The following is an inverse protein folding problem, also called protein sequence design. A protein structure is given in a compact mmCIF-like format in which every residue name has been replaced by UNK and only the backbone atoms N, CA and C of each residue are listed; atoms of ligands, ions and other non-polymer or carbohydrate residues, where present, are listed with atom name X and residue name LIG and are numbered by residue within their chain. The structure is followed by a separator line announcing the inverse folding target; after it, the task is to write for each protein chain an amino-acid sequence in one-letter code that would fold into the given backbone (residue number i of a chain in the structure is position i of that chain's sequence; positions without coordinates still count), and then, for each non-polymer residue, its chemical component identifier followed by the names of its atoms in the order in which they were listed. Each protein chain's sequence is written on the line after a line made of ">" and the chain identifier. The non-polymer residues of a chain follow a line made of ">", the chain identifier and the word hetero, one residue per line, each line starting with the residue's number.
data_IF_401712787063
#
_entry.id   IF_401712787063
#
_cell.length_a   1.000
_cell.length_b   1.000
_cell.length_c   1.000
_cell.angle_alpha   90.00
_cell.angle_beta   90.00
_cell.angle_gamma   90.00
#
_symmetry.space_group_name_H-M   'P 1'
#
loop_
_entity.id
_entity.type
_entity.pdbx_description
1 polymer ?
#
# COMPACT_ATOMS: atom_id res chain seq x y z
N UNK A 1 -17.80 -12.49 14.82
CA UNK A 1 -16.98 -13.07 14.05
C UNK A 1 -16.09 -11.53 13.32
N UNK A 2 -16.61 -10.88 13.25
CA UNK A 2 -15.82 -9.30 12.66
C UNK A 2 -15.02 -8.76 13.75
N UNK A 3 -15.02 -8.65 14.41
CA UNK A 3 -14.04 -8.52 15.73
C UNK A 3 -13.01 -8.91 15.83
N UNK A 4 -13.18 -10.67 15.81
CA UNK A 4 -11.79 -11.51 15.86
C UNK A 4 -10.71 -11.28 14.34
N UNK A 5 -12.01 -11.16 13.25
CA UNK A 5 -11.00 -11.22 12.43
C UNK A 5 -10.37 -9.80 12.40
N UNK A 6 -10.88 -8.81 12.79
CA UNK A 6 -9.80 -7.24 13.09
C UNK A 6 -8.74 -7.53 13.50
N UNK A 7 -8.68 -8.50 14.98
CA UNK A 7 -7.87 -8.76 15.62
C UNK A 7 -6.90 -9.48 15.34
N UNK A 8 -7.19 -10.73 14.17
CA UNK A 8 -6.05 -11.57 13.42
C UNK A 8 -5.62 -10.61 12.47
N UNK A 9 -5.73 -9.39 11.98
CA UNK A 9 -4.96 -8.41 11.02
C UNK A 9 -4.50 -8.13 11.27
N UNK A 10 -4.84 -6.86 12.31
CA UNK A 10 -3.92 -5.90 13.20
C UNK A 10 -3.55 -6.54 14.01
N UNK A 11 -3.14 -7.51 14.67
CA UNK A 11 -1.85 -8.00 15.37
C UNK A 11 -0.57 -8.41 14.43
N UNK A 12 -0.45 -9.00 13.38
CA UNK A 12 0.48 -8.70 12.73
C UNK A 12 1.04 -7.56 12.50
N UNK A 13 0.26 -6.24 12.27
CA UNK A 13 0.52 -5.02 11.88
C UNK A 13 1.33 -3.92 12.93
N UNK A 14 0.61 -4.65 14.01
CA UNK A 14 0.75 -3.89 15.56
C UNK A 14 1.88 -5.08 16.04
N UNK A 15 1.87 -5.79 15.55
CA UNK A 15 3.28 -6.65 17.00
C UNK A 15 4.35 -6.21 16.05
N UNK A 16 5.07 -5.87 15.07
CA UNK A 16 6.21 -5.45 14.49
C UNK A 16 6.57 -3.97 15.28
N UNK A 17 5.23 -3.00 15.14
CA UNK A 17 5.43 -1.60 15.73
C UNK A 17 6.13 -1.88 17.40
N UNK A 18 5.21 -2.86 17.86
CA UNK A 18 5.62 -2.98 19.49
C UNK A 18 7.15 -3.19 19.62
N UNK A 19 7.30 -4.51 18.89
CA UNK A 19 9.00 -5.26 18.30
C UNK A 19 9.89 -4.28 17.84
N UNK A 20 9.51 -3.17 17.15
CA UNK A 20 10.51 -1.76 16.66
C UNK A 20 10.61 -1.42 17.90
N UNK A 21 9.95 -0.96 18.76
CA UNK A 21 10.16 -0.05 20.74
C UNK A 21 11.02 -1.28 21.08
N UNK A 22 10.97 -2.73 21.34
CA UNK A 22 11.53 -3.32 21.75
C UNK A 22 13.12 -3.72 21.91
N UNK A 23 13.40 -3.70 21.26
CA UNK A 23 15.37 -3.69 20.76
C UNK A 23 15.63 -3.31 22.07
N UNK A 24 15.95 -3.34 22.61
CA UNK A 24 17.20 -2.62 23.74
C UNK A 24 18.66 -3.10 24.20
N UNK A 25 19.15 -3.48 23.50
CA UNK A 25 20.32 -3.46 23.61
C UNK A 25 21.84 -2.98 22.33
N UNK A 26 22.35 -1.94 23.20
CA UNK A 26 23.80 -1.52 23.46
C UNK A 26 23.58 0.12 23.92
N UNK A 27 24.34 0.47 24.85
CA UNK A 27 24.40 1.50 25.34
C UNK A 27 25.75 2.78 24.53
N UNK A 28 25.43 2.60 23.61
CA UNK A 28 26.78 3.95 22.66
C UNK A 28 24.93 5.17 22.18
N UNK A 29 25.68 6.18 23.10
CA UNK A 29 24.81 7.42 22.85
C UNK A 29 24.05 7.87 21.26
N UNK A 30 22.62 7.13 21.76
CA UNK A 30 21.32 7.00 20.36
C UNK A 30 21.03 8.22 20.59
N UNK A 31 21.75 9.39 19.64
CA UNK A 31 20.77 10.38 18.98
C UNK A 31 19.70 9.94 19.08
N UNK A 32 18.72 10.74 20.24
CA UNK A 32 17.16 10.26 20.06
C UNK A 32 16.58 10.66 19.01
N UNK A 33 15.11 10.26 18.32
CA UNK A 33 13.94 10.55 17.48
C UNK A 33 13.68 11.52 17.36
N UNK A 34 13.80 12.14 16.38
CA UNK A 34 12.58 13.18 16.28
C UNK A 34 10.88 12.95 16.28
N UNK A 35 10.33 13.48 16.85
CA UNK A 35 9.38 13.29 17.32
C UNK A 35 8.09 14.16 17.00
N UNK A 36 7.24 13.53 15.58
CA UNK A 36 6.43 15.07 14.90
C UNK A 36 4.65 14.48 15.17
N UNK A 37 4.00 15.63 15.10
CA UNK A 37 2.48 15.37 14.94
C UNK A 37 1.77 16.16 14.37
N UNK A 38 1.12 15.66 13.68
CA UNK A 38 0.40 16.39 11.99
C UNK A 38 -0.83 16.34 11.72
N UNK A 39 -1.53 17.45 11.73
CA UNK A 39 -2.72 17.82 11.33
C UNK A 39 -2.92 18.56 10.00
N UNK A 40 -3.94 17.52 9.23
CA UNK A 40 -4.06 17.97 7.66
C UNK A 40 -5.77 17.88 7.27
N UNK A 41 -5.68 18.71 6.54
CA UNK A 41 -7.30 19.08 5.61
C UNK A 41 -6.74 18.58 4.35
N UNK A 42 -7.66 17.50 3.62
CA UNK A 42 -7.83 17.91 2.37
C UNK A 42 -9.20 17.77 1.57
N UNK A 43 -9.78 18.73 1.13
CA UNK A 43 -10.73 18.78 0.31
C UNK A 43 -10.24 18.17 -1.43
N UNK A 44 -11.50 17.54 -1.92
CA UNK A 44 -10.84 16.70 -2.87
C UNK A 44 -12.09 16.13 -4.13
N UNK A 45 -11.60 15.67 -5.22
CA UNK A 45 -12.66 15.66 -5.99
C UNK A 45 -12.45 14.16 -6.19
N UNK A 46 -13.72 13.34 -6.83
CA UNK A 46 -13.67 12.18 -6.47
C UNK A 46 -13.67 11.60 -8.15
N UNK A 47 -12.53 11.07 -8.56
CA UNK A 47 -12.76 10.35 -9.76
C UNK A 47 -13.76 9.60 -10.80
N UNK A 48 -14.57 9.69 -11.47
CA UNK A 48 -15.97 9.30 -11.98
C UNK A 48 -15.26 8.00 -13.09
N UNK A 49 -14.81 6.90 -12.18
CA UNK A 49 -14.67 5.68 -13.04
C UNK A 49 -15.90 5.07 -12.79
N UNK A 50 -16.91 5.23 -12.57
CA UNK A 50 -18.28 4.57 -12.19
C UNK A 50 -19.44 5.06 -12.65
N UNK A 51 -20.65 4.53 -13.49
CA UNK A 51 -21.74 4.72 -13.93
C UNK A 51 -22.40 5.66 -12.49
N UNK A 52 -22.22 4.60 -11.42
CA UNK A 52 -22.64 5.19 -9.86
C UNK A 52 -22.17 6.73 -9.28
N UNK A 53 -21.32 7.08 -9.69
CA UNK A 53 -20.51 8.23 -9.57
C UNK A 53 -20.79 9.47 -10.14
N UNK A 54 -21.28 9.07 -11.17
CA UNK A 54 -21.68 10.24 -12.50
C UNK A 54 -23.19 10.26 -12.29
N UNK A 55 -24.20 9.38 -11.19
CA UNK A 55 -25.14 9.83 -11.23
C UNK A 55 -26.12 8.91 -11.16
N UNK A 56 -25.79 7.71 -11.77
CA UNK A 56 -26.21 6.22 -11.81
C UNK A 56 -26.30 6.06 -10.31
N UNK A 57 -27.14 6.32 -9.52
CA UNK A 57 -27.28 6.55 -8.09
C UNK A 57 -28.77 6.93 -7.19
N UNK A 58 -29.28 6.11 -6.61
CA UNK A 58 -30.47 6.40 -5.84
C UNK A 58 -31.15 8.19 -5.44
N UNK A 59 -29.90 9.32 -5.71
CA UNK A 59 -30.23 10.56 -5.33
C UNK A 59 -30.10 11.20 -6.83
N UNK A 60 -29.84 10.84 -8.17
CA UNK A 60 -29.56 10.97 -9.40
C UNK A 60 -28.57 12.16 -9.48
N UNK A 61 -27.84 12.18 -8.55
CA UNK A 61 -26.37 13.36 -8.38
C UNK A 61 -25.24 12.66 -8.73
N UNK A 62 -24.66 13.35 -9.19
CA UNK A 62 -22.84 13.52 -9.61
C UNK A 62 -22.13 13.56 -8.08
N UNK A 63 -21.50 12.34 -7.92
CA UNK A 63 -20.34 12.16 -6.28
C UNK A 63 -19.26 13.01 -6.77
N UNK A 64 -19.01 14.59 -7.03
CA UNK A 64 -17.98 15.38 -7.21
C UNK A 64 -16.94 15.90 -6.32
N UNK A 65 -17.21 15.56 -4.60
CA UNK A 65 -16.81 16.37 -3.74
C UNK A 65 -16.29 15.10 -2.22
N UNK A 66 -15.27 15.19 -1.68
CA UNK A 66 -14.97 14.78 -0.45
C UNK A 66 -13.88 15.38 0.16
N UNK A 67 -13.98 15.26 1.56
CA UNK A 67 -13.39 16.27 2.51
C UNK A 67 -12.62 15.13 3.76
N UNK A 68 -11.14 15.43 3.65
CA UNK A 68 -10.43 14.63 4.40
C UNK A 68 -9.71 15.37 5.94
N UNK A 69 -10.19 14.80 7.35
CA UNK A 69 -9.37 15.34 8.44
C UNK A 69 -8.05 14.36 8.80
N UNK A 70 -7.34 15.00 8.84
CA UNK A 70 -5.79 13.74 9.04
C UNK A 70 -5.39 13.58 10.37
N UNK A 71 -5.01 13.33 11.54
CA UNK A 71 -4.48 13.00 12.20
C UNK A 71 -2.97 12.34 12.11
N UNK A 72 -1.86 12.84 12.66
CA UNK A 72 -0.80 11.46 11.89
C UNK A 72 0.43 12.06 13.55
N UNK A 73 0.75 10.75 13.94
CA UNK A 73 1.93 10.85 14.32
C UNK A 73 3.52 10.18 13.70
N UNK A 74 4.47 10.80 13.62
CA UNK A 74 5.55 10.15 13.10
C UNK A 74 6.52 10.43 13.56
N UNK A 75 7.97 9.76 13.56
CA UNK A 75 9.17 9.67 14.32
C UNK A 75 10.31 9.71 13.15
N UNK A 76 11.54 10.07 13.17
CA UNK A 76 12.33 10.32 12.49
C UNK A 76 14.03 10.10 12.98
N UNK A 77 15.09 9.91 12.09
CA UNK A 77 16.46 9.98 12.90
C UNK A 77 16.71 11.84 13.00
N UNK A 78 17.74 12.26 13.73
CA UNK A 78 18.16 13.42 13.82
C UNK A 78 18.92 14.03 12.42
N UNK A 79 18.55 15.36 11.78
CA UNK A 79 19.64 15.61 10.88
C UNK A 79 20.36 15.30 10.56
N UNK A 80 21.56 15.29 11.71
CA UNK A 80 23.08 14.75 11.28
C UNK A 80 23.52 13.30 11.91
N UNK A 81 22.85 12.33 11.57
CA UNK A 81 22.89 11.13 11.03
C UNK A 81 23.35 10.64 10.07
N UNK A 82 24.31 9.57 9.43
CA UNK A 82 24.52 9.37 8.07
C UNK A 82 22.91 8.93 7.60
N UNK A 83 22.42 7.89 8.26
CA UNK A 83 20.96 7.63 7.81
C UNK A 83 19.95 8.52 7.63
N UNK A 84 19.99 9.92 8.26
CA UNK A 84 19.17 11.14 7.97
C UNK A 84 19.56 11.53 6.75
N UNK A 85 21.26 11.51 6.32
CA UNK A 85 22.13 11.69 5.04
C UNK A 85 21.49 10.83 3.76
N UNK A 86 21.24 9.64 4.04
CA UNK A 86 21.13 8.36 3.21
C UNK A 86 19.82 8.39 2.69
N UNK A 87 18.99 8.53 3.71
CA UNK A 87 16.86 8.65 3.26
C UNK A 87 16.49 9.91 3.46
N UNK A 88 17.31 10.54 3.09
CA UNK A 88 16.85 12.36 2.99
C UNK A 88 15.99 12.72 3.70
N UNK A 89 16.47 12.30 5.59
CA UNK A 89 15.48 12.95 6.19
C UNK A 89 13.80 12.10 6.43
N UNK A 90 14.06 10.69 5.81
CA UNK A 90 12.79 9.72 6.08
C UNK A 90 11.96 9.73 7.71
N UNK A 91 11.25 10.16 7.67
CA UNK A 91 9.89 10.03 8.79
C UNK A 91 8.84 8.52 8.57
N UNK A 92 8.21 8.04 9.08
CA UNK A 92 7.33 7.07 9.39
C UNK A 92 6.80 7.07 10.70
N UNK A 93 5.36 6.40 10.55
CA UNK A 93 4.33 6.47 11.28
C UNK A 93 3.17 5.98 11.67
N UNK A 94 2.21 6.17 12.30
CA UNK A 94 0.69 5.91 11.82
C UNK A 94 0.13 6.90 11.85
N UNK A 95 -1.40 6.86 11.52
CA UNK A 95 -2.25 8.00 11.20
C UNK A 95 -3.52 7.51 10.98
N UNK A 96 -4.55 8.38 11.43
CA UNK A 96 -6.12 8.35 11.15
C UNK A 96 -6.61 9.23 10.19
N UNK A 97 -7.26 9.16 9.47
CA UNK A 97 -8.44 10.04 8.59
C UNK A 97 -9.78 9.36 8.86
N UNK A 98 -10.32 10.81 9.32
CA UNK A 98 -11.73 10.98 8.67
C UNK A 98 -12.18 11.04 7.42
N UNK A 99 -12.89 10.76 6.44
CA UNK A 99 -13.48 10.80 5.39
C UNK A 99 -14.70 11.45 5.30
N UNK A 100 -15.37 12.54 4.48
CA UNK A 100 -16.76 13.11 4.63
C UNK A 100 -16.74 12.74 2.51
N UNK A 101 -17.90 12.03 2.83
CA UNK A 101 -18.34 11.42 1.28
C UNK A 101 -20.09 12.07 1.36
N UNK A 102 -19.95 11.58 -0.18
CA UNK A 102 -21.85 11.17 -0.03
C UNK A 102 -22.96 10.42 0.64
N UNK A 103 -23.91 10.61 1.21
CA UNK A 103 -24.65 9.48 2.34
C UNK A 103 -24.78 8.30 1.78
N UNK A 104 -24.38 8.31 0.50
CA UNK A 104 -24.84 7.04 0.10
C UNK A 104 -23.30 6.04 -0.12
N UNK A 105 -22.41 6.49 -0.12
CA UNK A 105 -20.80 6.29 0.80
C UNK A 105 -20.44 6.16 1.93
N UNK A 106 -21.08 6.43 3.13
CA UNK A 106 -21.41 7.42 4.49
C UNK A 106 -20.06 7.75 4.22
N UNK A 107 -19.60 7.94 5.81
CA UNK A 107 -18.66 8.63 5.94
C UNK A 107 -17.12 7.97 6.81
N UNK A 108 -16.57 7.30 6.42
CA UNK A 108 -15.33 6.05 6.67
C UNK A 108 -14.27 6.56 7.86
N UNK A 109 -13.73 5.70 8.56
CA UNK A 109 -12.57 5.66 9.28
C UNK A 109 -11.68 5.45 8.64
N UNK A 110 -10.22 5.32 7.96
CA UNK A 110 -8.86 4.99 7.76
C UNK A 110 -7.84 4.89 9.14
N UNK A 111 -7.51 3.87 9.39
CA UNK A 111 -5.80 4.19 10.12
C UNK A 111 -5.08 3.37 8.77
N UNK A 112 -3.52 3.57 9.36
CA UNK A 112 -2.59 3.61 8.01
C UNK A 112 -0.83 3.98 8.96
N UNK A 113 -0.29 3.02 7.95
CA UNK A 113 1.10 3.30 8.51
C UNK A 113 1.60 4.43 6.83
N UNK A 114 2.39 4.99 7.57
CA UNK A 114 3.19 5.69 6.49
C UNK A 114 4.66 5.97 6.72
N UNK A 115 5.23 6.60 5.71
CA UNK A 115 6.47 6.89 5.39
C UNK A 115 6.73 7.72 4.03
N UNK A 116 7.43 8.63 4.59
CA UNK A 116 8.13 10.16 3.54
C UNK A 116 9.26 10.39 3.74
N UNK A 117 9.87 11.40 2.87
CA UNK A 117 11.07 11.72 2.57
C UNK A 117 11.34 12.95 1.92
N UNK A 118 12.19 13.75 1.94
CA UNK A 118 13.06 14.94 0.96
C UNK A 118 12.88 14.38 -0.32
N UNK A 119 12.63 15.00 -1.30
CA UNK A 119 12.95 14.49 -2.70
C UNK A 119 14.05 15.62 -3.22
N UNK A 120 13.73 16.79 -2.87
CA UNK A 120 14.84 18.17 -3.44
C UNK A 120 14.44 19.17 -2.30
N UNK A 121 15.55 19.81 -1.92
CA UNK A 121 16.11 20.84 -1.11
C UNK A 121 15.43 22.21 -1.74
N UNK A 122 14.42 22.75 -2.12
CA UNK A 122 14.59 24.43 -2.92
C UNK A 122 14.75 25.70 -2.50
N UNK A 123 14.98 25.92 -0.92
CA UNK A 123 15.85 26.74 -0.76
C UNK A 123 16.52 26.14 0.92
N UNK A 124 16.45 27.03 2.21
CA UNK A 124 17.02 26.12 3.79
C UNK A 124 15.56 26.20 4.16
N UNK A 125 14.34 26.57 3.75
CA UNK A 125 13.31 26.80 4.38
C UNK A 125 12.32 25.96 3.82
N UNK A 126 12.73 25.80 2.50
CA UNK A 126 11.68 24.73 1.77
C UNK A 126 11.61 23.79 1.34
N UNK A 127 11.14 22.74 0.79
CA UNK A 127 11.75 21.27 0.54
C UNK A 127 10.39 21.11 -0.31
N UNK A 128 10.77 20.19 -1.42
CA UNK A 128 9.66 18.95 -1.91
C UNK A 128 9.95 18.02 -1.02
N UNK A 129 8.63 17.00 -0.61
CA UNK A 129 8.65 16.10 -0.28
C UNK A 129 7.72 15.06 -0.93
N UNK A 130 7.81 13.93 -0.35
CA UNK A 130 6.92 12.78 -0.76
C UNK A 130 6.25 11.66 0.34
N UNK A 131 5.36 11.45 0.46
CA UNK A 131 4.93 10.81 1.09
C UNK A 131 4.03 9.32 0.63
N UNK A 132 3.53 8.35 1.28
CA UNK A 132 2.92 7.21 0.80
C UNK A 132 2.46 6.55 2.19
N UNK A 133 0.89 6.12 1.89
CA UNK A 133 0.20 6.29 3.37
C UNK A 133 -0.38 4.63 2.73
N UNK A 134 -0.70 3.39 3.56
CA UNK A 134 -0.93 2.15 3.32
C UNK A 134 -2.29 1.99 4.91
N UNK A 135 -2.77 1.47 4.46
CA UNK A 135 -3.92 1.12 5.83
C UNK A 135 -5.28 0.64 5.70
N UNK A 136 -6.43 0.36 6.07
CA UNK A 136 -7.25 -0.41 6.16
C UNK A 136 -8.49 1.27 6.72
N UNK A 137 -9.15 1.11 5.60
CA UNK A 137 -10.88 1.87 6.03
C UNK A 137 -11.96 1.55 6.50
N UNK A 138 -12.86 1.53 7.06
CA UNK A 138 -13.71 0.55 8.13
C UNK A 138 -14.92 2.51 8.19
N UNK A 139 -16.24 1.68 7.86
CA UNK A 139 -17.57 2.29 8.31
C UNK A 139 -18.13 2.59 6.77
N UNK A 140 -17.76 1.91 5.54
CA UNK A 140 -18.02 2.41 4.19
C UNK A 140 -19.73 1.46 4.64
N UNK A 141 -20.45 2.43 3.70
CA UNK A 141 -21.92 1.94 3.71
C UNK A 141 -22.10 1.10 1.83
N UNK A 142 -21.42 0.30 1.72
CA UNK A 142 -21.53 -0.86 0.59
C UNK A 142 -22.55 -1.30 0.14
N UNK A 143 -22.30 -1.78 -1.59
CA UNK A 143 -23.71 -2.76 -1.91
C UNK A 143 -24.52 -3.56 -1.08
N UNK A 144 -25.64 -3.47 -1.44
CA UNK A 144 -26.49 -4.16 -0.86
C UNK A 144 -27.58 -4.24 -1.96
N UNK A 145 -28.35 -5.30 -1.84
CA UNK A 145 -28.90 -5.63 -3.27
C UNK A 145 -30.47 -4.78 -2.95
N UNK A 146 -31.27 -4.67 -1.81
CA UNK A 146 -32.26 -4.07 -1.25
C UNK A 146 -32.01 -2.18 -0.92
N UNK A 147 -30.84 -2.28 -0.21
CA UNK A 147 -30.43 -1.17 0.11
C UNK A 147 -29.43 -0.05 -0.54
N UNK A 148 -28.62 -0.53 -1.26
CA UNK A 148 -27.77 0.10 -2.16
C UNK A 148 -27.40 -0.45 -3.36
N UNK A 149 -28.47 -0.55 -4.04
CA UNK A 149 -28.03 -1.60 -5.47
C UNK A 149 -26.83 -0.51 -6.50
N UNK A 150 -27.28 0.07 -6.61
CA UNK A 150 -26.27 1.08 -7.41
C UNK A 150 -24.80 1.04 -7.52
N UNK A 151 -24.72 0.94 -5.93
CA UNK A 151 -23.13 1.02 -5.51
C UNK A 151 -22.34 -0.26 -5.84
N UNK A 152 -21.97 -0.24 -7.09
CA UNK A 152 -20.89 -0.38 -8.36
C UNK A 152 -19.25 -0.32 -7.55
N UNK A 153 -18.89 0.39 -6.50
CA UNK A 153 -17.78 1.20 -6.39
C UNK A 153 -17.11 0.51 -5.06
N UNK A 154 -17.92 0.37 -3.93
CA UNK A 154 -17.86 -0.17 -2.83
C UNK A 154 -18.26 -1.35 -2.07
N UNK A 155 -18.49 -2.64 -2.37
CA UNK A 155 -18.20 -4.19 -1.84
C UNK A 155 -18.27 -4.70 -0.81
N UNK A 156 -17.55 -3.93 -0.14
CA UNK A 156 -17.82 -4.31 1.56
C UNK A 156 -17.48 -3.25 2.84
N UNK A 157 -18.03 -3.25 3.99
CA UNK A 157 -17.44 -2.20 4.77
C UNK A 157 -16.35 -2.08 5.33
N UNK A 158 -15.28 -2.53 4.71
CA UNK A 158 -13.86 -2.82 5.19
C UNK A 158 -13.23 -2.84 3.57
N UNK A 159 -12.02 -1.70 3.71
CA UNK A 159 -11.12 -1.87 2.14
C UNK A 159 -9.88 -1.03 2.72
N UNK A 160 -8.87 -1.45 1.93
CA UNK A 160 -7.54 -0.87 1.69
C UNK A 160 -7.62 0.33 1.39
N UNK A 161 -6.84 1.11 2.06
CA UNK A 161 -6.52 2.74 1.81
C UNK A 161 -5.22 2.91 1.53
N UNK A 162 -4.80 3.03 0.29
CA UNK A 162 -3.22 3.45 -0.37
C UNK A 162 -3.68 5.13 -0.83
N UNK A 163 -2.72 5.84 -0.37
CA UNK A 163 -2.93 7.36 -0.67
C UNK A 163 -1.21 7.64 -1.34
N UNK A 164 -1.02 8.73 -1.96
CA UNK A 164 0.43 8.93 -2.42
C UNK A 164 0.43 10.74 -2.22
N UNK A 165 1.48 11.02 -1.95
CA UNK A 165 1.26 12.55 -1.86
C UNK A 165 2.48 13.24 -2.65
N UNK A 166 2.36 14.12 -3.19
CA UNK A 166 3.40 14.83 -3.25
C UNK A 166 3.43 16.30 -2.70
N UNK A 167 4.21 17.04 -1.83
CA UNK A 167 4.04 18.26 -1.05
C UNK A 167 5.35 18.66 -0.66
N UNK A 168 4.99 20.62 -1.07
CA UNK A 168 6.31 21.29 -0.01
C UNK A 168 5.85 21.63 1.35
N UNK A 169 7.16 21.24 1.75
CA UNK A 169 7.28 21.39 3.34
C UNK A 169 8.03 22.91 3.84
N UNK A 170 7.41 23.99 4.19
CA UNK A 170 7.97 24.74 4.62
C UNK A 170 8.56 25.07 6.04
N UNK A 171 9.08 25.34 6.53
CA UNK A 171 10.04 25.44 8.02
C UNK A 171 9.94 26.90 8.17
N UNK A 172 8.60 26.89 9.16
CA UNK A 172 7.85 28.25 9.67
C UNK A 172 8.66 28.85 10.63
N UNK A 173 8.94 27.82 11.74
CA UNK A 173 9.92 27.97 12.86
C UNK A 173 10.92 26.97 13.34
N UNK A 174 11.10 26.70 14.66
CA UNK A 174 12.05 25.55 15.19
C UNK A 174 10.81 24.23 14.73
N UNK A 175 9.84 24.25 15.56
CA UNK A 175 9.18 23.57 15.65
C UNK A 175 7.88 23.31 14.95
N UNK A 176 7.60 24.28 14.09
CA UNK A 176 6.37 24.38 13.08
C UNK A 176 6.95 24.02 11.60
N UNK A 177 6.35 23.17 11.02
CA UNK A 177 6.13 23.82 9.36
C UNK A 177 4.98 23.24 8.98
N UNK A 178 4.65 24.01 7.87
CA UNK A 178 3.36 24.31 6.74
C UNK A 178 3.59 23.41 5.35
N UNK A 179 2.68 22.69 5.47
CA UNK A 179 3.08 21.21 4.20
C UNK A 179 1.48 21.96 3.23
N UNK A 180 1.84 21.95 2.39
CA UNK A 180 1.40 22.08 1.16
C UNK A 180 1.41 21.24 -0.17
N UNK A 181 0.00 20.57 -0.76
CA UNK A 181 0.52 19.72 -1.95
C UNK A 181 -0.60 19.03 -2.40
N UNK A 182 -0.83 18.06 -2.99
CA UNK A 182 -1.13 17.22 -3.97
C UNK A 182 -1.81 15.66 -3.26
N UNK A 183 -2.95 14.74 -3.17
CA UNK A 183 -2.65 13.79 -3.08
C UNK A 183 -3.27 12.70 -3.59
N UNK A 184 -2.96 11.74 -3.81
CA UNK A 184 -4.11 10.65 -4.73
C UNK A 184 -4.42 9.11 -4.10
N UNK A 185 -5.45 9.32 -3.43
CA UNK A 185 -6.03 8.01 -2.79
C UNK A 185 -6.81 7.37 -3.50
N UNK A 186 -6.43 5.39 -3.33
CA UNK A 186 -7.67 4.70 -3.71
C UNK A 186 -8.21 3.78 -2.49
N UNK A 187 -9.20 3.05 -2.78
CA UNK A 187 -10.01 2.48 -1.96
C UNK A 187 -10.20 1.55 -2.67
N UNK A 188 -10.20 0.29 -2.27
CA UNK A 188 -10.46 -1.42 -2.73
C UNK A 188 -10.75 -2.30 -1.70
N UNK A 189 -11.09 -3.19 -1.88
CA UNK A 189 -10.95 -4.07 -1.47
C UNK A 189 -10.36 -5.74 -1.64
N UNK A 190 -9.33 -5.66 -2.57
CA UNK A 190 -8.86 -6.28 -3.47
C UNK A 190 -9.37 -7.76 -4.22
N UNK A 191 -10.67 -7.18 -4.20
CA UNK A 191 -11.72 -8.56 -5.36
C UNK A 191 -11.91 -9.59 -3.84
N UNK A 192 -11.76 -8.91 -2.99
CA UNK A 192 -12.11 -9.92 -1.64
C UNK A 192 -13.86 -10.34 -1.57
N UNK A 193 -14.98 -9.01 -2.13
CA UNK A 193 -16.05 -8.96 -2.06
C UNK A 193 -16.42 -8.03 -3.57
N UNK A 194 -17.50 -8.78 -4.60
CA UNK A 194 -18.23 -7.68 -5.40
C UNK A 194 -19.51 -7.42 -4.83
N UNK A 195 -19.51 -6.28 -5.70
CA UNK A 195 -18.81 -5.16 -6.99
C UNK A 195 -17.79 -4.73 -5.85
N UNK A 196 -16.82 -3.95 -6.96
CA UNK A 196 -15.64 -3.62 -6.12
C UNK A 196 -14.69 -2.39 -7.52
N UNK A 197 -15.11 -1.79 -8.09
CA UNK A 197 -14.67 -1.07 -8.70
C UNK A 197 -13.87 0.02 -8.22
N UNK A 198 -13.52 0.46 -7.00
CA UNK A 198 -12.55 0.92 -6.24
C UNK A 198 -12.98 2.45 -6.46
N UNK A 199 -12.58 3.19 -5.42
CA UNK A 199 -12.90 5.04 -4.96
C UNK A 199 -11.48 5.49 -5.50
N UNK A 200 -11.34 6.54 -6.32
CA UNK A 200 -10.06 7.41 -6.29
C UNK A 200 -10.75 8.52 -5.92
N UNK A 201 -9.46 9.30 -5.29
CA UNK A 201 -9.71 10.23 -4.68
C UNK A 201 -8.20 11.17 -5.07
N UNK A 202 -8.81 12.64 -5.72
CA UNK A 202 -7.73 13.49 -6.16
C UNK A 202 -7.74 14.72 -5.07
N UNK A 203 -6.69 14.92 -4.37
CA UNK A 203 -7.27 15.62 -3.10
C UNK A 203 -5.96 17.16 -2.97
N UNK A 204 -5.94 18.42 -2.81
CA UNK A 204 -5.23 19.56 -2.48
C UNK A 204 -4.97 19.07 -1.25
N UNK A 205 -3.58 18.94 -0.44
CA UNK A 205 -3.44 19.41 1.02
C UNK A 205 -3.05 20.20 1.33
N UNK A 206 -3.48 20.63 2.28
CA UNK A 206 -2.61 21.36 3.47
C UNK A 206 -2.73 20.62 4.83
N UNK A 207 -1.23 21.43 6.04
CA UNK A 207 -0.93 20.65 7.13
C UNK A 207 -0.30 21.19 7.53
N UNK A 208 -0.36 21.24 9.36
CA UNK A 208 0.57 21.42 10.17
C UNK A 208 1.08 20.53 10.83
N UNK A 209 2.65 20.56 10.54
CA UNK A 209 3.70 19.75 11.50
C UNK A 209 4.40 20.30 12.09
N UNK A 210 4.22 19.33 13.71
CA UNK A 210 4.91 20.23 15.11
C UNK A 210 5.83 18.91 15.64
N UNK A 211 6.82 19.47 15.65
CA UNK A 211 8.01 18.84 16.36
C UNK A 211 8.49 19.28 18.23
N UNK A 212 8.45 18.12 18.57
CA UNK A 212 8.93 18.15 19.94
C UNK A 212 10.09 18.57 20.14
N UNK A 213 11.03 17.88 19.70
CA UNK A 213 12.38 17.78 19.91
C UNK A 213 13.19 17.77 19.13
N UNK A 214 12.96 18.83 17.48
CA UNK A 214 13.69 18.94 16.42
C UNK A 214 14.75 20.10 17.01
N UNK A 215 16.38 19.21 16.71
CA UNK A 215 17.29 20.39 17.26
C UNK A 215 17.48 21.72 16.83
N UNK A 216 18.95 22.47 17.25
CA UNK A 216 18.90 23.85 16.69
C UNK A 216 19.37 23.96 15.37
N UNK A 217 19.57 22.84 14.71
CA UNK A 217 20.89 22.60 13.55
C UNK A 217 20.01 23.40 11.95
N UNK A 218 20.91 24.61 12.07
CA UNK A 218 20.47 25.55 11.16
C UNK A 218 19.96 24.77 9.46
N UNK A 219 20.79 23.52 9.24
CA UNK A 219 21.06 22.97 8.10
C UNK A 219 21.62 21.66 8.25
N UNK A 220 20.80 20.57 7.59
CA UNK A 220 21.68 19.32 7.68
C UNK A 220 23.56 19.62 7.04
N UNK A 221 23.67 19.35 8.52
CA UNK A 221 25.64 18.71 7.50
C UNK A 221 25.82 17.84 7.25
N UNK A 222 25.91 17.45 6.05
CA UNK A 222 26.04 16.37 5.16
C UNK A 222 27.50 15.20 5.71
N UNK A 223 26.64 14.19 6.89
CA UNK A 223 28.09 13.68 7.12
C UNK A 223 28.37 12.24 6.57
N UNK A 224 29.15 12.15 6.53
CA UNK A 224 30.20 10.99 5.94
C UNK A 224 29.15 9.58 5.97
N UNK A 225 28.75 9.14 4.62
CA UNK A 225 28.26 7.96 4.41
C UNK A 225 29.06 7.09 4.13
N UNK A 226 29.39 5.87 4.69
CA UNK A 226 30.45 5.28 4.66
C UNK A 226 29.80 4.72 2.96
N UNK A 227 31.13 3.94 2.43
CA UNK A 227 30.94 3.67 1.31
C UNK A 227 29.90 2.44 1.14
N UNK A 228 28.70 2.09 0.24
CA UNK A 228 28.42 0.85 0.21
C UNK A 228 28.82 -0.75 -0.61
N UNK A 229 28.44 -1.53 0.39
CA UNK A 229 28.78 -2.73 -0.51
C UNK A 229 27.75 -3.16 -1.58
N UNK A 230 28.06 -2.72 -2.68
CA UNK A 230 27.64 -3.58 -3.68
C UNK A 230 27.52 -5.33 -3.73
N UNK A 231 26.20 -6.14 -3.89
CA UNK A 231 26.26 -7.45 -3.69
C UNK A 231 24.88 -7.95 -3.99
N UNK A 232 24.38 -8.99 -4.67
CA UNK A 232 23.53 -9.42 -4.82
C UNK A 232 22.93 -10.19 -3.25
N UNK A 233 21.46 -10.26 -3.13
CA UNK A 233 20.59 -10.65 -2.35
C UNK A 233 19.74 -11.17 -2.97
N UNK A 234 18.74 -12.58 -2.05
CA UNK A 234 18.08 -13.02 -2.89
C UNK A 234 16.12 -13.12 -1.42
N UNK A 235 15.44 -12.57 -2.21
CA UNK A 235 14.57 -12.69 -1.48
C UNK A 235 13.78 -14.06 -1.73
N UNK A 236 12.84 -14.60 -0.98
CA UNK A 236 12.11 -15.70 -0.97
C UNK A 236 10.82 -15.50 -0.50
N UNK A 237 10.02 -15.02 -1.37
CA UNK A 237 8.40 -14.79 -0.34
C UNK A 237 7.39 -16.20 -0.92
N UNK A 238 6.70 -16.28 0.03
CA UNK A 238 5.00 -17.07 -0.28
C UNK A 238 4.10 -16.41 0.39
N UNK A 239 2.81 -15.95 -0.32
CA UNK A 239 2.06 -15.59 -0.39
C UNK A 239 0.78 -15.91 -0.59
N UNK A 240 -0.42 -15.55 0.13
CA UNK A 240 -1.85 -16.32 -0.43
C UNK A 240 -2.83 -14.88 -0.17
N UNK A 241 -3.89 -15.12 -0.70
CA UNK A 241 -5.20 -14.52 -0.88
C UNK A 241 -6.67 -15.30 -1.13
N UNK A 242 -7.24 -14.74 -0.46
CA UNK A 242 -8.92 -15.35 -1.46
C UNK A 242 -9.70 -14.27 -2.12
N UNK A 243 -10.00 -14.35 -3.25
CA UNK A 243 -11.09 -13.71 -3.98
C UNK A 243 -12.12 -14.45 -4.67
N UNK A 244 -12.89 -13.14 -4.91
CA UNK A 244 -14.21 -13.43 -5.22
C UNK A 244 -14.48 -13.15 -6.74
N UNK A 245 -14.90 -14.50 -7.36
CA UNK A 245 -14.78 -14.03 -8.97
C UNK A 245 -16.26 -13.36 -9.34
N UNK A 246 -16.64 -12.20 -10.27
CA UNK A 246 -18.00 -11.66 -10.32
C UNK A 246 -18.08 -11.49 -12.02
N UNK A 247 -19.06 -11.30 -12.46
CA UNK A 247 -19.45 -11.07 -14.09
C UNK A 247 -20.46 -10.13 -13.84
N UNK A 248 -21.01 -10.06 -15.27
CA UNK A 248 -22.37 -8.53 -15.03
C UNK A 248 -23.43 -9.69 -15.53
N UNK A 249 -24.27 -10.21 -15.07
CA UNK A 249 -25.27 -10.69 -15.04
C UNK A 249 -26.26 -10.26 -15.42
N UNK A 250 -27.68 -10.96 -16.24
CA UNK A 250 -28.87 -9.78 -16.42
C UNK A 250 -29.32 -9.11 -15.54
N UNK A 251 -29.20 -9.33 -13.90
CA UNK A 251 -29.77 -8.80 -13.11
C UNK A 251 -28.89 -7.80 -12.05
N UNK A 252 -27.90 -7.62 -13.03
CA UNK A 252 -26.44 -6.66 -12.22
C UNK A 252 -25.08 -7.65 -12.44
N UNK A 253 -24.34 -6.93 -11.22
CA UNK A 253 -23.26 -7.62 -10.96
C UNK A 253 -23.15 -8.91 -9.74
N UNK A 254 -23.06 -10.03 -10.74
CA UNK A 254 -23.71 -11.59 -10.29
C UNK A 254 -22.18 -11.85 -9.59
N UNK A 255 -21.90 -12.69 -8.55
CA UNK A 255 -20.39 -12.97 -7.81
C UNK A 255 -20.81 -14.78 -8.28
N UNK A 256 -19.91 -15.30 -8.90
CA UNK A 256 -19.60 -16.68 -8.68
C UNK A 256 -20.10 -17.34 -7.54
N UNK A 257 -20.33 -17.89 -7.50
CA UNK A 257 -20.48 -19.06 -5.53
C UNK A 257 -18.98 -19.27 -5.40
N UNK A 258 -19.07 -18.99 -3.99
CA UNK A 258 -17.78 -19.99 -3.34
C UNK A 258 -16.55 -18.57 -3.52
N UNK A 259 -15.63 -19.04 -2.74
CA UNK A 259 -14.26 -17.85 -2.38
C UNK A 259 -13.18 -18.80 -3.14
N UNK A 260 -12.29 -18.04 -3.68
CA UNK A 260 -10.95 -18.71 -4.46
C UNK A 260 -9.55 -18.43 -3.78
N UNK A 261 -8.80 -19.72 -3.22
CA UNK A 261 -7.82 -19.01 -2.79
C UNK A 261 -6.63 -18.89 -3.88
N UNK A 262 -5.71 -17.95 -3.96
CA UNK A 262 -4.27 -17.97 -4.68
C UNK A 262 -3.47 -18.02 -3.66
N UNK A 263 -2.17 -18.73 -4.07
CA UNK A 263 -1.18 -18.91 -3.69
C UNK A 263 -0.10 -18.83 -4.39
N UNK A 264 1.25 -18.28 -3.73
CA UNK A 264 2.25 -18.16 -4.92
C UNK A 264 3.57 -17.82 -4.58
N UNK A 265 4.63 -17.98 -5.16
CA UNK A 265 5.57 -17.40 -4.47
C UNK A 265 6.47 -16.79 -5.27
N UNK A 266 7.57 -15.88 -4.98
CA UNK A 266 8.58 -15.13 -5.75
C UNK A 266 9.85 -15.57 -5.18
N UNK A 267 10.82 -15.88 -6.16
CA UNK A 267 11.81 -15.52 -5.69
C UNK A 267 12.89 -14.61 -6.89
N UNK A 268 13.12 -13.66 -5.71
CA UNK A 268 13.98 -12.69 -6.44
C UNK A 268 15.93 -12.56 -6.44
N UNK A 269 16.22 -12.91 -7.22
CA UNK A 269 17.63 -11.84 -7.31
C UNK A 269 17.78 -10.66 -7.46
N UNK A 270 18.65 -10.26 -6.24
CA UNK A 270 18.32 -8.55 -6.54
C UNK A 270 19.88 -7.90 -6.04
N UNK A 271 20.15 -7.14 -7.20
CA UNK A 271 21.22 -6.39 -7.29
C UNK A 271 21.24 -5.21 -6.45
N UNK A 272 21.65 -5.05 -5.06
CA UNK A 272 21.62 -4.17 -4.21
C UNK A 272 22.50 -3.17 -4.85
N UNK A 273 22.44 -1.86 -5.32
CA UNK A 273 22.89 -0.60 -5.98
C UNK A 273 23.27 0.47 -5.28
N UNK A 274 22.68 0.65 -4.25
CA UNK A 274 22.74 1.68 -3.57
C UNK A 274 22.12 1.20 -1.81
N UNK A 275 22.47 2.01 -0.81
CA UNK A 275 21.43 1.93 0.61
C UNK A 275 19.65 2.29 0.38
N UNK A 276 19.39 2.65 -0.67
CA UNK A 276 18.15 2.84 -0.97
C UNK A 276 17.21 2.36 -2.32
N UNK A 277 18.31 1.90 -3.05
CA UNK A 277 18.16 0.77 -4.45
C UNK A 277 18.35 -0.43 -4.83
N UNK A 278 17.76 -0.72 -5.14
CA UNK A 278 17.15 -2.54 -5.68
C UNK A 278 17.08 -2.65 -6.81
N UNK A 279 17.95 -3.29 -7.63
CA UNK A 279 17.51 -3.80 -9.14
C UNK A 279 17.72 -5.24 -9.37
N UNK A 280 16.42 -5.84 -10.10
CA UNK A 280 17.15 -7.86 -10.08
C UNK A 280 15.74 -7.92 -11.19
N UNK A 281 15.69 -9.30 -11.03
CA UNK A 281 14.56 -10.45 -11.62
C UNK A 281 13.62 -11.39 -10.99
N UNK A 282 12.92 -11.65 -10.96
CA UNK A 282 11.79 -12.52 -10.22
C UNK A 282 10.83 -13.95 -11.06
N UNK A 283 11.92 -15.13 -10.42
CA UNK A 283 10.76 -16.13 -10.97
C UNK A 283 9.76 -16.05 -10.10
N UNK A 284 8.44 -15.47 -10.15
CA UNK A 284 7.29 -16.09 -10.17
C UNK A 284 6.35 -16.97 -10.09
N UNK A 285 5.77 -17.62 -9.10
CA UNK A 285 4.61 -18.95 -9.08
C UNK A 285 3.25 -18.60 -8.93
N UNK A 286 2.17 -18.60 -9.50
CA UNK A 286 0.80 -19.04 -8.61
C UNK A 286 0.35 -19.61 -9.35
N UNK A 287 -0.51 -20.53 -8.72
CA UNK A 287 -1.87 -21.01 -8.16
C UNK A 287 -2.96 -20.48 -7.97
N UNK A 288 -3.73 -19.62 -9.45
CA UNK A 288 -5.41 -19.43 -8.65
C UNK A 288 -6.60 -20.70 -8.83
N UNK A 289 -7.09 -20.52 -8.03
CA UNK A 289 -8.08 -21.55 -7.96
C UNK A 289 -9.46 -20.99 -8.80
N UNK A 290 -9.16 -19.95 -9.12
CA UNK A 290 -10.86 -18.88 -10.01
C UNK A 290 -10.05 -18.80 -11.81
N UNK A 291 -8.96 -19.18 -11.97
CA UNK A 291 -8.14 -18.94 -13.27
C UNK A 291 -9.36 -20.32 -14.24
N UNK A 292 -9.53 -20.03 -15.20
CA UNK A 292 -9.97 -21.09 -16.45
C UNK A 292 -11.74 -21.80 -15.31
N UNK A 293 -12.01 -20.99 -14.77
CA UNK A 293 -13.63 -21.57 -14.00
C UNK A 293 -14.57 -21.20 -14.98
N UNK A 294 -15.80 -22.03 -15.32
CA UNK A 294 -16.73 -21.81 -16.38
C UNK A 294 -17.83 -21.76 -15.26
N UNK A 295 -18.75 -20.55 -15.22
CA UNK A 295 -20.21 -20.30 -14.51
C UNK A 295 -21.49 -20.70 -15.10
N UNK A 296 -22.62 -21.19 -15.32
CA UNK A 296 -23.45 -21.13 -15.85
C UNK A 296 -24.66 -20.62 -15.17
N UNK A 297 -25.09 -19.43 -14.89
CA UNK A 297 -25.63 -18.81 -14.17
C UNK A 297 -27.32 -19.24 -14.65
N UNK A 298 -27.56 -19.94 -14.94
CA UNK A 298 -28.54 -20.41 -15.53
C UNK A 298 -29.03 -21.71 -14.68
N UNK A 299 -28.28 -22.43 -14.56
CA UNK A 299 -28.25 -24.30 -13.68
C UNK A 299 -27.25 -24.00 -11.99
N UNK A 300 -26.54 -22.49 -12.47
CA UNK A 300 -26.00 -22.12 -10.95
C UNK A 300 -24.68 -23.21 -10.49
N UNK A 301 -24.21 -23.96 -11.65
CA UNK A 301 -23.39 -24.98 -12.20
C UNK A 301 -21.99 -24.20 -12.58
N UNK A 302 -20.91 -24.63 -11.48
CA UNK A 302 -19.14 -23.61 -11.59
C UNK A 302 -18.60 -25.33 -12.12
N UNK A 303 -17.99 -25.04 -13.30
CA UNK A 303 -17.30 -26.01 -14.22
C UNK A 303 -15.87 -25.66 -13.66
N UNK A 304 -14.72 -26.52 -12.86
CA UNK A 304 -13.43 -26.27 -12.15
C UNK A 304 -13.01 -27.03 -13.92
N UNK A 305 -11.64 -26.36 -14.18
CA UNK A 305 -10.47 -26.94 -15.07
C UNK A 305 -9.58 -28.20 -14.46
N UNK A 306 -8.63 -28.75 -14.81
CA UNK A 306 -7.82 -29.42 -14.23
C UNK A 306 -6.71 -28.47 -13.46
N UNK A 307 -6.19 -28.54 -12.21
CA UNK A 307 -5.32 -27.75 -11.73
C UNK A 307 -3.74 -27.10 -12.26
N UNK A 308 -3.95 -28.17 -13.14
CA UNK A 308 -2.69 -27.60 -13.95
C UNK A 308 -3.06 -26.46 -14.94
N UNK A 309 -4.07 -26.12 -15.50
CA UNK A 309 -4.30 -24.93 -16.06
C UNK A 309 -5.12 -23.43 -15.16
N UNK A 310 -4.88 -24.17 -13.74
CA UNK A 310 -4.89 -22.79 -12.67
C UNK A 310 -3.85 -22.57 -12.26
N UNK A 311 -2.26 -23.14 -12.81
CA UNK A 311 -1.11 -22.67 -12.17
C UNK A 311 -0.35 -21.90 -13.66
N UNK A 312 0.71 -20.90 -13.56
CA UNK A 312 1.64 -19.87 -14.21
C UNK A 312 2.66 -19.95 -13.34
N UNK A 313 3.78 -20.25 -14.35
CA UNK A 313 5.35 -19.51 -13.95
C UNK A 313 5.39 -18.12 -14.89
N UNK A 314 5.96 -17.22 -14.56
CA UNK A 314 6.02 -16.09 -14.96
C UNK A 314 7.62 -15.27 -14.63
N UNK A 315 8.40 -14.62 -15.43
CA UNK A 315 9.32 -13.83 -15.47
C UNK A 315 9.29 -12.49 -14.90
N UNK A 316 9.96 -11.90 -14.41
CA UNK A 316 9.27 -10.11 -14.00
C UNK A 316 11.24 -9.28 -13.60
N UNK A 317 10.94 -8.45 -13.91
CA UNK A 317 12.21 -7.23 -13.52
C UNK A 317 11.08 -6.66 -12.15
N UNK A 318 12.18 -6.19 -11.47
CA UNK A 318 12.08 -6.03 -10.11
C UNK A 318 12.78 -4.78 -9.77
N UNK A 319 12.22 -3.41 -9.07
CA UNK A 319 12.77 -2.10 -8.56
C UNK A 319 12.62 -2.35 -7.33
N UNK A 320 13.58 -2.09 -6.04
CA UNK A 320 13.24 -1.89 -4.61
C UNK A 320 13.46 -0.78 -4.17
N UNK A 321 12.63 0.57 -3.36
CA UNK A 321 13.38 1.24 -3.16
C UNK A 321 13.29 1.13 -1.35
N UNK A 322 14.49 1.34 -1.27
CA UNK A 322 14.69 0.15 0.22
C UNK A 322 14.98 2.14 1.42
N UNK A 323 14.02 1.92 2.53
CA UNK A 323 13.72 2.55 3.21
C UNK A 323 14.10 1.88 4.56
N UNK A 324 14.46 2.62 5.88
CA UNK A 324 15.17 1.86 6.91
C UNK A 324 14.29 0.73 7.55
N UNK A 325 12.64 0.98 7.79
CA UNK A 325 11.88 0.06 8.01
C UNK A 325 10.73 -0.72 7.13
N UNK A 326 10.83 -0.03 5.59
CA UNK A 326 9.54 -0.56 4.67
C UNK A 326 10.82 -0.49 3.64
N UNK A 327 10.31 -1.74 2.46
CA UNK A 327 10.88 -1.72 0.93
C UNK A 327 9.70 -1.51 0.07
N UNK A 328 9.42 -1.00 -0.95
CA UNK A 328 8.38 -0.77 -1.92
C UNK A 328 9.49 -1.42 -3.10
N UNK A 329 8.30 -2.25 -3.33
CA UNK A 329 8.69 -3.13 -4.28
C UNK A 329 8.04 -3.29 -5.96
N UNK A 330 8.63 -2.95 -7.05
CA UNK A 330 8.24 -2.60 -7.91
C UNK A 330 8.48 -3.80 -9.11
N UNK A 331 7.00 -4.57 -9.94
CA UNK A 331 8.02 -5.34 -10.69
C UNK A 331 7.12 -5.94 -11.92
N UNK A 332 7.49 -5.68 -13.35
CA UNK A 332 6.52 -5.82 -14.77
C UNK A 332 7.02 -7.29 -14.96
N UNK A 333 6.08 -8.03 -15.30
CA UNK A 333 6.38 -9.57 -15.83
C UNK A 333 5.60 -9.99 -17.02
N UNK A 334 5.98 -11.08 -17.44
CA UNK A 334 5.56 -11.67 -18.37
C UNK A 334 5.23 -13.45 -17.72
N UNK A 335 4.00 -13.90 -17.95
CA UNK A 335 4.14 -15.33 -17.81
C UNK A 335 4.62 -16.25 -19.11
N UNK A 336 5.70 -17.10 -18.93
CA UNK A 336 6.16 -17.35 -19.89
C UNK A 336 6.19 -19.46 -20.04
N UNK A 337 5.23 -19.30 -18.83
CA UNK A 337 4.53 -21.02 -18.43
C UNK A 337 3.04 -20.48 -18.01
N UNK A 338 1.90 -21.15 -18.91
CA UNK A 338 0.56 -20.52 -18.26
C UNK A 338 -0.21 -21.70 -19.11
N UNK A 339 -1.22 -22.18 -18.96
CA UNK A 339 -1.52 -23.31 -19.09
C UNK A 339 -2.94 -23.45 -20.08
N UNK A 340 -3.62 -21.52 -19.90
CA UNK A 340 -5.01 -21.20 -20.64
C UNK A 340 -4.49 -19.58 -20.70
N UNK A 341 -5.45 -18.72 -21.32
CA UNK A 341 -5.84 -17.39 -21.94
C UNK A 341 -6.10 -16.34 -20.37
N UNK A 342 -6.60 -17.03 -19.37
CA UNK A 342 -6.80 -16.36 -18.08
C UNK A 342 -5.50 -15.71 -17.38
N UNK A 343 -4.61 -16.15 -17.15
CA UNK A 343 -3.33 -16.40 -16.50
C UNK A 343 -2.32 -15.63 -17.54
N UNK A 344 -2.40 -15.60 -18.96
CA UNK A 344 -1.67 -14.52 -20.15
C UNK A 344 -1.48 -13.68 -20.03
N UNK A 345 -0.23 -13.31 -20.64
CA UNK A 345 0.31 -11.56 -20.41
C UNK A 345 0.76 -11.14 -19.18
N UNK A 346 0.78 -9.53 -19.49
CA UNK A 346 1.54 -8.99 -18.88
C UNK A 346 1.41 -8.87 -17.52
N UNK A 347 1.47 -8.65 -16.70
CA UNK A 347 1.40 -8.64 -14.69
C UNK A 347 2.24 -7.90 -14.39
N UNK A 348 1.98 -6.86 -13.34
CA UNK A 348 2.13 -5.90 -12.67
C UNK A 348 2.56 -6.34 -10.98
N UNK A 349 3.21 -6.42 -10.04
CA UNK A 349 3.12 -6.25 -8.88
C UNK A 349 3.63 -4.81 -7.92
N UNK A 350 2.83 -4.51 -7.27
CA UNK A 350 3.31 -3.45 -6.60
C UNK A 350 2.93 -3.93 -4.67
N UNK A 351 4.12 -3.91 -4.38
CA UNK A 351 4.11 -4.53 -2.79
C UNK A 351 5.08 -3.36 -1.67
N UNK A 352 4.73 -3.78 -0.55
CA UNK A 352 5.12 -3.45 0.44
C UNK A 352 5.84 -4.51 1.52
N UNK A 353 6.71 -4.37 1.34
CA UNK A 353 8.08 -5.21 2.43
C UNK A 353 8.11 -4.54 4.21
N UNK A 354 7.60 -4.99 4.96
CA UNK A 354 7.99 -4.51 6.29
C UNK A 354 8.99 -5.45 7.07
N UNK A 355 10.20 -4.96 6.95
CA UNK A 355 11.37 -5.31 7.75
C UNK A 355 11.10 -5.86 9.31
N UNK A 356 10.49 -6.85 9.33
CA UNK A 356 10.96 -7.57 11.01
C UNK A 356 12.50 -7.76 11.55
N UNK A 357 13.12 -8.68 10.62
CA UNK A 357 14.56 -8.72 10.87
C UNK A 357 15.65 -8.25 9.46
N UNK A 358 16.84 -8.34 9.54
CA UNK A 358 17.52 -8.78 8.68
C UNK A 358 17.19 -9.78 7.49
N UNK A 359 16.62 -10.53 7.96
CA UNK A 359 16.31 -11.61 7.02
C UNK A 359 14.60 -12.20 6.76
N UNK A 360 13.88 -11.45 7.37
CA UNK A 360 12.41 -11.88 7.43
C UNK A 360 11.83 -10.20 7.12
N UNK A 361 10.93 -10.59 6.53
CA UNK A 361 9.72 -9.41 6.24
C UNK A 361 8.35 -9.71 6.26
N UNK A 362 7.43 -8.83 5.84
CA UNK A 362 5.92 -9.04 6.22
C UNK A 362 5.76 -8.66 4.73
N UNK A 363 5.11 -9.27 4.03
CA UNK A 363 4.43 -8.87 2.76
C UNK A 363 3.99 -8.41 2.41
N UNK A 364 3.38 -7.52 1.69
CA UNK A 364 1.84 -6.94 1.44
C UNK A 364 2.13 -6.73 -0.32
N UNK A 365 1.67 -6.99 -1.22
CA UNK A 365 1.52 -6.97 -1.97
C UNK A 365 -0.31 -6.91 -2.83
N UNK A 366 0.04 -6.69 -4.18
CA UNK A 366 -1.38 -6.78 -4.69
C UNK A 366 -0.63 -6.76 -6.46
N UNK A 367 -1.01 -7.70 -7.46
CA UNK A 367 -0.96 -7.88 -8.77
C UNK A 367 -1.96 -7.79 -9.37
N UNK A 368 -1.67 -6.86 -10.81
CA UNK A 368 -2.49 -6.45 -11.79
C UNK A 368 -2.21 -6.93 -12.56
N UNK A 369 -3.11 -7.18 -13.93
CA UNK A 369 -2.77 -7.62 -15.26
C UNK A 369 -3.25 -6.67 -15.67
N UNK A 370 -2.50 -6.42 -17.02
CA UNK A 370 -2.36 -5.21 -18.21
C UNK A 370 -2.73 -4.25 -17.93
N UNK A 371 -1.81 -3.77 -16.94
CA UNK A 371 -1.75 -2.46 -15.79
C UNK A 371 -3.49 -2.11 -15.83
N UNK A 372 -4.59 -2.50 -16.11
CA UNK A 372 -6.16 -2.19 -15.79
C UNK A 372 -6.40 -3.00 -14.64
N UNK A 373 -6.34 -4.51 -14.80
CA UNK A 373 -7.33 -5.81 -14.21
C UNK A 373 -6.82 -5.61 -12.81
N UNK A 374 -7.10 -5.41 -11.55
CA UNK A 374 -7.33 -5.94 -10.43
C UNK A 374 -7.35 -7.41 -10.54
N UNK A 375 -6.10 -7.75 -9.90
CA UNK A 375 -6.11 -9.49 -10.01
C UNK A 375 -6.28 -10.39 -8.72
N UNK A 376 -5.02 -10.34 -7.71
CA UNK A 376 -5.29 -10.64 -6.04
C UNK A 376 -4.73 -9.91 -5.65
N UNK A 377 -4.89 -10.38 -3.88
CA UNK A 377 -4.01 -9.76 -2.90
C UNK A 377 -2.66 -10.79 -2.95
N UNK A 378 -1.70 -10.62 -2.36
CA UNK A 378 -0.69 -11.29 -1.69
C UNK A 378 0.04 -10.58 -0.88
N UNK A 379 -0.65 -11.42 0.44
CA UNK A 379 -0.39 -11.43 2.13
C UNK A 379 0.44 -12.33 1.87
N UNK A 380 1.68 -12.20 2.55
CA UNK A 380 3.34 -13.30 2.88
C UNK A 380 3.78 -12.44 4.16
N UNK A 381 5.21 -13.82 3.57
CA UNK A 381 6.61 -13.39 4.37
C UNK A 381 7.46 -13.76 3.56
N UNK A 382 8.38 -13.27 3.63
CA UNK A 382 9.63 -13.22 2.92
C UNK A 382 10.87 -13.79 3.85
N UNK A 383 11.97 -14.07 3.07
CA UNK A 383 13.30 -14.70 3.64
C UNK A 383 14.34 -14.01 2.52
N UNK A 384 15.12 -13.49 3.29
CA UNK A 384 16.47 -12.65 2.44
C UNK A 384 17.55 -13.55 3.10
N UNK A 385 18.00 -13.72 2.20
CA UNK A 385 19.83 -14.27 2.00
C UNK A 385 20.72 -13.58 1.45
N UNK A 386 21.68 -13.10 1.92
CA UNK A 386 23.21 -12.81 1.45
C UNK A 386 22.94 -11.18 1.84
N UNK A 387 22.22 -10.59 2.65
CA UNK A 387 22.00 -9.45 2.86
C UNK A 387 23.18 -8.79 3.72
N UNK A 388 24.14 -8.29 3.24
CA UNK A 388 25.31 -7.63 3.42
C UNK A 388 24.84 -6.13 4.27
N UNK A 389 23.59 -5.55 3.72
CA UNK A 389 23.48 -4.20 4.41
C UNK A 389 23.67 -4.07 5.93
N UNK A 390 24.55 -3.23 6.44
CA UNK A 390 24.71 -3.21 8.12
C UNK A 390 23.75 -2.29 8.63
N UNK A 391 23.12 -2.85 9.48
CA UNK A 391 22.38 -1.47 10.55
C UNK A 391 23.58 -0.17 10.96
N UNK A 392 22.58 0.74 10.08
CA UNK A 392 23.60 1.90 10.69
C UNK A 392 23.22 3.09 11.94
#
# INVERSE_FOLDING_TARGET
>A
MVKHLLLIILAPVLLPLAALAADTDSLQERAGYVHLVMAEAVPGAILHTNDYLKGGNDEGRTMNHSFVGRLKYAFMRPQNTPEASIYKGAYQGIGAAWHEFNPQLSNPLSVYIFQGARIATITRQLSLNYEWNLGLTCGWKPYDKETNPDNKVIGSRVTAYIDTEFYLNWRLSRELDLNAGVSLTHFSNGNTKIPNSGLNVAGAKVGLAYYFNRGREAAPTPQDVPAFDRHISYDLVVYGAWKRMGFYGKEGPTAVPGSFAVVGFNFNPLYNISYWLNAGVSLDGIYDHSANIRYNEYTDETIYPATSKQMALGLSARAEFVMPYFTINLGIGHHVVNADRHLDGWYEVLALKLNLSRRTFVHIGYSLNDFKNPNNLMLGMGLRFNNKRKSL
#
